data_IF_619367714614
#
_entry.id   IF_619367714614
#
_cell.length_a   1.000
_cell.length_b   1.000
_cell.length_c   1.000
_cell.angle_alpha   90.00
_cell.angle_beta   90.00
_cell.angle_gamma   90.00
#
_symmetry.space_group_name_H-M   'P 1'
#
loop_
_entity.id
_entity.type
_entity.pdbx_description
1 polymer ?
#
# COMPACT_ATOMS: atom_id res chain seq x y z
N UNK A 1 24.00 2.34 5.90
CA UNK A 1 24.28 1.67 5.88
C UNK A 1 23.57 0.58 5.39
N UNK A 2 24.18 -0.19 6.18
CA UNK A 2 24.22 -1.70 5.78
C UNK A 2 22.79 -1.88 5.34
N UNK A 3 21.56 -0.62 5.47
CA UNK A 3 20.32 -1.27 5.02
C UNK A 3 20.19 -1.89 3.58
N UNK A 4 21.73 -1.10 2.90
CA UNK A 4 21.24 -1.47 1.44
C UNK A 4 22.13 -2.76 0.68
N UNK A 5 22.33 -3.33 1.75
CA UNK A 5 23.08 -4.45 1.68
C UNK A 5 22.40 -5.61 1.34
N UNK A 6 21.23 -5.33 0.66
CA UNK A 6 20.23 -6.64 0.16
C UNK A 6 20.22 -6.54 -1.40
N UNK A 7 20.62 -7.18 -1.83
CA UNK A 7 21.17 -6.98 -3.36
C UNK A 7 19.70 -7.66 -3.75
N UNK A 8 18.91 -7.18 -4.74
CA UNK A 8 17.09 -7.56 -5.25
C UNK A 8 16.05 -6.65 -4.36
N UNK A 9 16.82 -6.63 -3.52
CA UNK A 9 15.49 -5.73 -2.49
C UNK A 9 15.36 -4.00 -2.99
N UNK A 10 14.82 -3.79 -3.30
CA UNK A 10 14.49 -1.96 -3.58
C UNK A 10 13.75 -1.54 -2.80
N UNK A 11 13.91 -0.17 -2.43
CA UNK A 11 13.05 0.69 -1.65
C UNK A 11 12.04 1.15 -2.11
N UNK A 12 10.96 1.06 -1.73
CA UNK A 12 9.40 1.61 -2.06
C UNK A 12 9.34 2.75 -1.18
N UNK A 13 8.71 3.68 -1.97
CA UNK A 13 7.73 4.69 -1.23
C UNK A 13 6.57 4.52 -1.15
N UNK A 14 6.53 3.57 -0.11
CA UNK A 14 4.23 2.84 0.22
C UNK A 14 4.01 3.72 0.94
N UNK A 15 2.70 4.02 0.88
CA UNK A 15 1.47 4.79 1.75
C UNK A 15 0.71 3.67 1.79
N UNK A 16 0.86 3.53 3.44
CA UNK A 16 0.16 2.64 3.96
C UNK A 16 -1.40 4.15 4.70
N UNK A 17 -2.72 3.08 4.92
CA UNK A 17 -3.51 3.63 4.76
C UNK A 17 -4.50 2.91 6.11
N UNK A 18 -4.72 3.11 7.07
CA UNK A 18 -5.57 1.75 8.02
C UNK A 18 -5.31 3.24 9.18
N UNK A 19 -7.18 3.05 9.46
CA UNK A 19 -7.37 4.36 10.38
C UNK A 19 -7.42 3.15 11.97
N UNK A 20 -7.17 2.22 12.26
CA UNK A 20 -6.83 1.41 13.50
C UNK A 20 -5.18 1.55 13.72
N UNK A 21 -5.44 2.47 15.00
CA UNK A 21 -4.00 2.86 15.29
C UNK A 21 -2.70 1.72 15.76
N UNK A 22 -3.14 0.66 16.53
CA UNK A 22 -1.97 -0.51 16.68
C UNK A 22 -1.97 -0.79 14.99
N UNK A 23 -2.72 -1.00 14.41
CA UNK A 23 -2.03 -1.93 12.82
C UNK A 23 -1.40 -1.22 12.07
N UNK A 24 -1.45 -0.24 12.29
CA UNK A 24 -1.55 1.42 11.64
C UNK A 24 0.28 1.05 12.08
N UNK A 25 0.55 1.71 13.46
CA UNK A 25 1.89 1.37 13.77
C UNK A 25 2.61 0.07 13.56
N UNK A 26 2.15 -0.95 13.77
CA UNK A 26 2.81 -2.17 13.70
C UNK A 26 3.33 -2.66 11.99
N UNK A 27 2.30 -1.76 11.13
CA UNK A 27 2.50 -2.09 9.82
C UNK A 27 3.55 -1.19 9.01
N UNK A 28 3.30 0.03 9.63
CA UNK A 28 4.79 1.25 9.47
C UNK A 28 6.09 0.87 9.80
N UNK A 29 5.86 -0.14 11.45
CA UNK A 29 7.08 -0.60 11.55
C UNK A 29 7.84 -1.71 11.00
N UNK A 30 7.34 -2.78 10.64
CA UNK A 30 7.75 -3.99 9.79
C UNK A 30 7.79 -3.41 8.78
N UNK A 31 6.83 -1.97 8.29
CA UNK A 31 7.50 -2.20 6.22
C UNK A 31 8.91 -1.31 6.55
N UNK A 32 8.79 -0.28 7.36
CA UNK A 32 10.41 -0.07 7.66
C UNK A 32 11.13 -0.20 7.70
N UNK A 33 11.12 -1.81 8.64
CA UNK A 33 11.85 -2.78 9.04
C UNK A 33 12.20 -3.39 7.96
N UNK A 34 11.42 -3.86 7.22
CA UNK A 34 11.83 -4.24 5.68
C UNK A 34 12.40 -3.64 4.90
N UNK A 35 13.10 -1.88 4.65
CA UNK A 35 13.92 -1.56 4.32
C UNK A 35 12.85 -0.12 3.19
N UNK A 36 11.70 -0.35 3.44
CA UNK A 36 10.95 0.73 2.56
C UNK A 36 10.67 2.07 3.44
N UNK A 37 10.38 3.14 2.73
CA UNK A 37 10.10 4.70 3.04
C UNK A 37 8.38 4.81 3.25
N UNK A 38 8.20 4.83 4.78
CA UNK A 38 6.92 5.28 4.73
C UNK A 38 5.94 6.14 4.95
N UNK A 39 5.02 6.93 4.88
CA UNK A 39 4.14 7.50 4.84
C UNK A 39 2.70 6.77 5.60
N UNK A 40 1.89 7.19 6.68
CA UNK A 40 1.05 6.95 7.27
C UNK A 40 -0.22 7.84 6.91
N UNK A 41 -1.56 7.17 6.61
CA UNK A 41 -2.71 7.85 6.42
C UNK A 41 -4.01 7.18 7.70
N UNK A 42 -5.02 7.83 8.24
CA UNK A 42 -5.84 7.31 8.78
C UNK A 42 -7.30 7.35 8.04
N UNK A 43 -6.73 7.84 6.88
CA UNK A 43 -9.00 8.14 6.84
C UNK A 43 -8.54 8.52 4.98
N UNK A 44 -9.53 8.62 4.34
CA UNK A 44 -9.34 9.06 2.89
C UNK A 44 -9.00 10.08 2.99
N UNK A 45 -9.18 11.53 3.49
CA UNK A 45 -8.82 12.40 3.14
C UNK A 45 -7.25 12.88 3.40
N UNK A 46 -6.72 12.83 4.06
CA UNK A 46 -5.38 12.22 4.63
C UNK A 46 -4.55 11.58 3.51
N UNK A 47 -5.07 10.08 2.94
CA UNK A 47 -4.95 9.37 2.17
C UNK A 47 -4.31 10.75 0.76
N UNK A 48 -5.74 11.30 0.21
CA UNK A 48 -5.33 11.98 -0.58
C UNK A 48 -4.77 13.34 -0.39
N UNK A 49 -4.58 13.70 0.33
CA UNK A 49 -3.55 15.00 0.45
C UNK A 49 -2.18 14.47 0.14
N UNK A 50 -1.49 12.92 0.51
CA UNK A 50 -0.62 12.28 0.72
C UNK A 50 -0.06 12.12 -1.22
N UNK A 51 -1.14 11.81 -1.70
CA UNK A 51 -1.28 11.41 -2.66
C UNK A 51 -1.00 12.88 -3.83
N UNK A 52 -1.57 13.44 -3.51
CA UNK A 52 -1.30 15.29 -4.11
C UNK A 52 -0.06 15.80 -4.06
N UNK A 53 0.76 15.18 -2.87
CA UNK A 53 1.94 16.22 -2.47
C UNK A 53 3.13 14.81 -2.70
N UNK A 54 2.97 13.84 -3.15
CA UNK A 54 4.25 13.02 -3.18
C UNK A 54 3.72 11.59 -4.02
N UNK A 55 5.17 11.13 -4.83
CA UNK A 55 4.87 9.81 -5.75
C UNK A 55 4.88 8.79 -4.82
N UNK A 56 4.32 7.41 -5.45
CA UNK A 56 4.12 6.46 -4.22
C UNK A 56 4.36 5.55 -4.85
N UNK A 57 5.19 4.17 -5.17
CA UNK A 57 5.43 3.33 -5.24
C UNK A 57 4.07 2.24 -5.35
N UNK A 58 3.83 2.16 -3.65
CA UNK A 58 2.45 1.03 -3.53
C UNK A 58 1.87 1.66 -2.51
N UNK A 59 -0.01 1.49 -3.12
CA UNK A 59 -0.18 1.51 -1.39
C UNK A 59 -0.45 0.17 -0.52
N UNK A 60 -0.66 0.42 0.48
CA UNK A 60 -1.18 -0.33 1.53
C UNK A 60 -2.18 -0.64 2.24
N UNK A 61 -3.26 -0.70 2.24
CA UNK A 61 -4.45 0.40 2.19
C UNK A 61 -5.81 -0.66 3.27
N UNK A 62 -6.37 -0.70 4.23
CA UNK A 62 -7.59 -1.09 4.43
C UNK A 62 -9.39 -0.86 3.79
N UNK A 63 -9.78 -1.76 3.01
CA UNK A 63 -10.65 -1.07 2.09
C UNK A 63 -12.05 -0.61 2.50
N UNK A 64 -12.24 -0.46 4.20
CA UNK A 64 -13.06 0.49 4.63
C UNK A 64 -12.41 1.27 5.72
N UNK A 65 -13.08 2.50 5.22
CA UNK A 65 -11.83 3.66 6.22
C UNK A 65 -13.49 4.71 6.58
N UNK A 66 -12.84 5.19 7.61
CA UNK A 66 -13.89 5.92 8.41
C UNK A 66 -14.81 7.00 7.92
N UNK A 67 -14.11 7.58 6.91
CA UNK A 67 -14.51 9.11 6.06
C UNK A 67 -15.34 8.34 4.52
N UNK A 68 -15.04 7.29 4.24
CA UNK A 68 -15.21 6.84 2.88
C UNK A 68 -14.29 5.06 2.62
N UNK A 69 -14.72 4.99 1.03
CA UNK A 69 -14.04 3.78 0.85
C UNK A 69 -12.52 3.94 0.28
N UNK A 70 -12.03 2.96 0.34
CA UNK A 70 -10.38 2.69 0.04
C UNK A 70 -10.23 3.15 -1.62
N UNK A 71 -11.51 2.66 -2.20
CA UNK A 71 -12.10 2.81 -3.87
C UNK A 71 -11.60 3.81 -4.13
N UNK A 72 -12.39 4.81 -3.49
CA UNK A 72 -12.06 6.05 -4.00
C UNK A 72 -10.73 6.43 -4.40
N UNK A 73 -9.96 6.12 -3.20
CA UNK A 73 -8.57 6.84 -3.05
C UNK A 73 -7.47 5.88 -3.97
N UNK A 74 -8.15 4.83 -4.41
CA UNK A 74 -7.38 4.16 -5.99
C UNK A 74 -7.69 4.31 -6.95
N UNK A 75 -8.88 4.92 -6.81
CA UNK A 75 -8.98 5.31 -8.33
C UNK A 75 -8.00 6.94 -8.42
N UNK A 76 -8.35 7.47 -7.45
CA UNK A 76 -7.47 8.59 -7.28
C UNK A 76 -5.95 8.70 -7.37
N UNK A 77 -5.44 7.81 -7.25
CA UNK A 77 -4.12 7.19 -7.20
C UNK A 77 -3.96 6.24 -8.55
N UNK A 78 -4.12 6.24 -8.95
CA UNK A 78 -4.07 5.41 -10.43
C UNK A 78 -4.47 6.27 -11.28
N UNK A 79 -4.95 7.43 -11.38
CA UNK A 79 -5.39 8.30 -12.01
C UNK A 79 -4.32 9.35 -12.36
N UNK A 80 -3.56 9.51 -11.20
CA UNK A 80 -2.37 10.03 -10.94
C UNK A 80 -1.52 9.79 -11.13
N UNK A 81 -0.80 8.46 -10.70
CA UNK A 81 0.43 7.92 -10.52
C UNK A 81 0.63 6.46 -10.84
N UNK A 82 1.63 6.03 -11.00
CA UNK A 82 2.03 4.29 -11.42
C UNK A 82 2.43 4.41 -10.23
N UNK A 83 1.35 3.08 -9.75
CA UNK A 83 1.59 2.66 -8.27
C UNK A 83 1.26 1.12 -8.51
N UNK A 84 1.39 0.73 -7.41
CA UNK A 84 0.71 -0.94 -7.34
C UNK A 84 -0.18 -0.91 -6.21
N UNK A 85 -1.35 -1.29 -6.07
CA UNK A 85 -2.54 -1.26 -4.60
C UNK A 85 -2.68 -2.53 -4.28
N UNK A 86 -2.45 -2.83 -2.83
CA UNK A 86 -2.85 -3.73 -1.90
C UNK A 86 -3.74 -3.58 -0.98
N UNK A 87 -4.77 -4.01 -1.49
CA UNK A 87 -6.17 -4.08 -0.33
C UNK A 87 -5.88 -5.05 0.87
N UNK A 88 -6.19 -4.45 2.06
CA UNK A 88 -6.48 -5.50 3.40
C UNK A 88 -7.88 -5.51 3.76
N UNK A 89 -8.25 -6.78 3.88
CA UNK A 89 -9.71 -7.11 4.17
C UNK A 89 -10.25 -8.24 5.08
N UNK A 90 -11.08 -7.24 5.76
CA UNK A 90 -11.19 -8.36 7.16
C UNK A 90 -11.83 -9.58 6.38
N UNK A 91 -12.86 -9.29 5.56
CA UNK A 91 -13.17 -11.29 5.72
C UNK A 91 -12.86 -11.88 4.18
N UNK A 92 -12.47 -11.02 3.18
CA UNK A 92 -12.28 -11.38 1.65
C UNK A 92 -12.80 -12.53 0.88
N UNK A 93 -14.34 -11.40 1.34
CA UNK A 93 -15.66 -11.67 0.41
C UNK A 93 -15.70 -11.58 -0.93
N UNK A 94 -16.15 -12.31 -1.84
CA UNK A 94 -16.35 -12.15 -3.14
C UNK A 94 -16.43 -11.13 -3.55
N UNK A 95 -17.33 -10.30 -2.97
CA UNK A 95 -17.95 -8.94 -3.64
C UNK A 95 -16.94 -8.02 -3.38
N UNK A 96 -16.35 -7.94 -2.22
CA UNK A 96 -15.39 -7.10 -1.50
C UNK A 96 -14.24 -7.36 -2.40
N UNK A 97 -13.51 -8.34 -2.63
CA UNK A 97 -12.39 -8.41 -3.59
C UNK A 97 -12.54 -7.86 -4.50
N UNK A 98 -14.45 -8.00 -5.54
CA UNK A 98 -14.01 -7.22 -7.04
C UNK A 98 -14.55 -6.35 -7.18
N UNK A 99 -14.97 -5.42 -5.96
CA UNK A 99 -15.23 -3.99 -5.91
C UNK A 99 -13.70 -3.23 -5.80
N UNK A 100 -12.64 -3.87 -5.26
CA UNK A 100 -11.44 -3.54 -4.93
C UNK A 100 -11.13 -3.92 -6.47
N UNK A 101 -11.10 -5.12 -6.71
CA UNK A 101 -10.39 -5.55 -8.24
C UNK A 101 -10.64 -4.30 -9.09
N UNK A 102 -11.87 -3.85 -9.11
CA UNK A 102 -12.65 -2.85 -10.39
C UNK A 102 -12.12 -1.35 -10.32
N UNK A 103 -12.00 -1.13 -8.94
CA UNK A 103 -11.51 0.24 -8.59
C UNK A 103 -10.06 0.41 -8.78
N UNK A 104 -9.36 -1.03 -9.10
CA UNK A 104 -7.75 -0.88 -9.17
C UNK A 104 -6.55 -1.31 -8.10
N UNK A 105 -7.08 -2.15 -7.27
CA UNK A 105 -6.18 -2.60 -6.42
C UNK A 105 -5.58 -4.23 -7.25
N UNK A 106 -4.36 -4.19 -6.76
CA UNK A 106 -3.44 -5.50 -7.61
C UNK A 106 -3.85 -6.67 -6.86
N UNK A 107 -3.90 -6.92 -5.94
CA UNK A 107 -3.65 -7.54 -4.90
C UNK A 107 -4.84 -7.38 -3.17
N UNK A 108 -5.13 -8.42 -2.85
CA UNK A 108 -5.79 -8.61 -1.73
C UNK A 108 -5.22 -9.74 -0.84
N UNK A 109 -5.05 -8.95 0.67
CA UNK A 109 -4.55 -9.74 1.43
C UNK A 109 -5.81 -9.96 2.51
N UNK A 110 -6.04 -11.11 3.28
CA UNK A 110 -7.29 -11.19 4.32
C UNK A 110 -6.53 -11.14 5.58
N UNK A 111 -6.96 -9.94 6.65
CA UNK A 111 -6.75 -9.86 7.84
C UNK A 111 -7.51 -11.46 8.76
N UNK A 112 -6.14 -11.62 9.72
CA UNK A 112 -5.00 -11.13 9.99
C UNK A 112 -3.87 -11.28 9.02
N UNK A 113 -3.68 -10.06 8.92
CA UNK A 113 -2.22 -10.06 7.98
C UNK A 113 -0.89 -10.94 7.89
N UNK A 114 -0.52 -11.67 6.93
CA UNK A 114 0.85 -13.22 7.12
C UNK A 114 1.57 -12.09 6.50
N UNK A 115 2.50 -11.63 7.16
CA UNK A 115 3.76 -10.46 7.18
C UNK A 115 4.35 -11.05 6.15
N UNK A 116 4.53 -12.33 5.71
CA UNK A 116 5.71 -12.82 5.20
C UNK A 116 4.96 -13.16 3.91
N UNK A 117 3.91 -12.92 3.31
CA UNK A 117 2.82 -13.09 2.55
C UNK A 117 2.73 -11.34 2.21
N UNK A 118 2.65 -10.49 2.72
CA UNK A 118 2.82 -9.33 2.60
C UNK A 118 4.07 -8.62 1.73
N UNK A 119 5.44 -9.44 2.17
CA UNK A 119 6.33 -9.15 2.02
C UNK A 119 6.79 -9.78 0.56
N UNK A 120 6.44 -11.16 0.32
CA UNK A 120 6.31 -11.61 -1.07
C UNK A 120 5.93 -10.39 -1.90
N UNK A 121 4.86 -9.88 -1.87
CA UNK A 121 3.93 -9.23 -2.93
C UNK A 121 4.96 -7.89 -2.86
N UNK A 122 5.21 -7.37 -1.84
CA UNK A 122 6.32 -6.01 -2.04
C UNK A 122 7.23 -6.14 -2.76
N UNK A 123 7.96 -7.57 -2.98
CA UNK A 123 8.75 -8.09 -3.61
C UNK A 123 9.03 -7.83 -5.04
N UNK A 124 7.32 -8.14 -5.90
CA UNK A 124 7.16 -8.51 -6.87
C UNK A 124 6.84 -6.68 -7.44
N UNK A 125 7.45 -6.08 -6.82
CA UNK A 125 6.49 -4.11 -7.09
C UNK A 125 8.15 -3.63 -7.36
N UNK A 126 8.23 -3.14 -8.58
CA UNK A 126 8.88 -2.47 -8.96
C UNK A 126 9.11 -0.85 -8.70
N UNK A 127 10.45 -0.06 -8.20
CA UNK A 127 9.83 1.16 -7.96
C UNK A 127 9.52 2.20 -9.05
N UNK A 128 8.94 2.76 -9.16
CA UNK A 128 8.32 3.19 -10.07
C UNK A 128 9.20 4.14 -10.86
N UNK A 129 10.21 4.63 -10.56
CA UNK A 129 11.30 5.20 -11.47
C UNK A 129 12.29 3.66 -12.02
N UNK A 130 12.15 3.30 -11.54
CA UNK A 130 13.24 2.12 -12.06
C UNK A 130 12.96 2.04 -13.93
N UNK A 131 11.19 1.56 -14.09
CA UNK A 131 11.53 1.33 -15.63
C UNK A 131 12.28 2.52 -16.56
N UNK A 132 12.06 3.84 -16.02
CA UNK A 132 12.58 4.86 -16.63
C UNK A 132 14.16 4.66 -17.12
N UNK A 133 14.75 4.19 -16.41
CA UNK A 133 16.13 4.20 -16.88
C UNK A 133 16.54 3.04 -17.57
N UNK A 134 15.61 2.42 -17.92
CA UNK A 134 16.04 1.24 -19.02
C UNK A 134 16.36 1.54 -20.34
#
# INVERSE_FOLDING_TARGET
MATASFPGLMTLQILVVEDHGDTRRVLTGLLGHFGHSISAADNVESALAFLRAKHFDAIVSDLALPDGSACEVIREAKRRQHLTAVALTADGEDKDVRRGRDAGFDYHLTKPIDFAQLRTVLEQIAPANSGRLA
#
